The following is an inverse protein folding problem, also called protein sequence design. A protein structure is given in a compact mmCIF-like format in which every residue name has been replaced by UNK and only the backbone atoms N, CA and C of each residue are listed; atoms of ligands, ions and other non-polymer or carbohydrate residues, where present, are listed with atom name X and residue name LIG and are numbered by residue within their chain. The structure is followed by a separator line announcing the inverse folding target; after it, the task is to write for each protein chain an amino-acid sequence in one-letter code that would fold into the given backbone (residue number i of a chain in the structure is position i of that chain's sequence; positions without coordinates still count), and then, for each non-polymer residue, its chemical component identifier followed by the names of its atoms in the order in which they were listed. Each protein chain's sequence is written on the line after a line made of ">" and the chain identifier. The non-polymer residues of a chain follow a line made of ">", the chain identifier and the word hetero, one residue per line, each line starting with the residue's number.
data_IF_125921212444
#
_entry.id   IF_125921212444
#
_cell.length_a   1.000
_cell.length_b   1.000
_cell.length_c   1.000
_cell.angle_alpha   90.00
_cell.angle_beta   90.00
_cell.angle_gamma   90.00
#
_symmetry.space_group_name_H-M   'P 1'
#
loop_
_entity.id
_entity.type
_entity.pdbx_description
1 polymer ?
#
# COMPACT_ATOMS: atom_id res chain seq x y z
N UNK A 1 15.54 -13.58 0.54
CA UNK A 1 14.25 -13.05 1.41
C UNK A 1 13.80 -12.19 0.20
N UNK A 2 12.38 -12.56 0.47
CA UNK A 2 11.66 -11.74 -1.23
C UNK A 2 10.44 -10.26 0.40
N UNK A 3 10.35 -9.81 -1.29
CA UNK A 3 9.76 -8.41 -0.79
C UNK A 3 8.48 -8.87 -0.38
N UNK A 4 7.70 -8.39 0.50
CA UNK A 4 5.94 -8.72 0.19
C UNK A 4 5.45 -8.88 -1.24
N UNK A 5 4.42 -9.61 -1.25
CA UNK A 5 3.88 -9.36 -2.39
C UNK A 5 2.51 -7.75 -2.42
N UNK A 6 2.08 -7.58 -1.35
CA UNK A 6 1.57 -6.55 -1.11
C UNK A 6 2.78 -5.14 -1.01
N UNK A 7 3.56 -5.22 -0.59
CA UNK A 7 4.79 -4.08 -0.67
C UNK A 7 4.99 -4.06 -2.26
N UNK A 8 5.17 -4.67 -2.79
CA UNK A 8 5.40 -4.80 -4.23
C UNK A 8 4.61 -3.87 -5.19
N UNK A 9 3.54 -4.55 -4.67
CA UNK A 9 2.00 -4.16 -5.38
C UNK A 9 1.62 -2.91 -4.93
N UNK A 10 2.08 -2.25 -3.96
CA UNK A 10 1.59 -0.74 -3.45
C UNK A 10 2.62 0.15 -3.83
N UNK A 11 3.67 -0.64 -4.22
CA UNK A 11 4.84 0.53 -5.15
C UNK A 11 4.34 0.54 -5.62
N UNK A 12 4.21 -0.22 -6.97
CA UNK A 12 3.73 -0.56 -8.68
C UNK A 12 2.83 -0.03 -8.74
N UNK A 13 1.83 0.15 -8.24
CA UNK A 13 0.51 0.96 -8.72
C UNK A 13 0.69 2.77 -8.10
N UNK A 14 1.54 2.77 -6.84
CA UNK A 14 1.76 4.07 -6.42
C UNK A 14 2.51 5.03 -7.74
N UNK A 15 3.32 4.37 -8.17
CA UNK A 15 4.46 4.49 -9.24
C UNK A 15 3.72 4.51 -10.60
N UNK A 16 2.51 3.74 -11.28
CA UNK A 16 2.07 4.14 -12.23
C UNK A 16 1.29 5.34 -12.15
N UNK A 17 0.97 5.37 -11.05
CA UNK A 17 -0.08 7.16 -10.67
C UNK A 17 1.08 7.93 -10.34
N UNK A 18 1.64 7.87 -10.42
CA UNK A 18 2.80 8.69 -9.90
C UNK A 18 2.32 9.56 -8.44
N UNK A 19 2.23 9.10 -7.84
CA UNK A 19 1.75 9.15 -6.33
C UNK A 19 2.70 8.88 -5.24
N UNK A 20 3.28 10.27 -4.35
CA UNK A 20 4.22 9.83 -3.26
C UNK A 20 3.62 9.09 -2.10
N UNK A 21 4.70 9.12 -1.16
CA UNK A 21 3.92 7.65 -0.16
C UNK A 21 3.32 9.01 0.83
N UNK A 22 3.65 9.96 0.80
CA UNK A 22 2.44 11.15 1.82
C UNK A 22 1.46 11.28 1.20
N UNK A 23 1.27 11.54 -0.13
CA UNK A 23 0.51 11.45 -0.55
C UNK A 23 -0.63 10.95 -0.44
N UNK A 24 -0.20 9.09 -0.97
CA UNK A 24 -1.35 8.26 -0.86
C UNK A 24 -1.76 8.03 0.39
N UNK A 25 -0.71 7.96 1.72
CA UNK A 25 -0.93 7.97 2.95
C UNK A 25 -2.02 8.85 3.34
N UNK A 26 -2.05 10.07 2.86
CA UNK A 26 -3.25 10.94 3.00
C UNK A 26 -4.48 10.66 2.47
N UNK A 27 -4.33 9.98 1.15
CA UNK A 27 -5.51 10.42 0.09
C UNK A 27 -5.96 8.57 0.58
N UNK A 28 -5.38 7.63 1.27
CA UNK A 28 -5.99 6.29 2.20
C UNK A 28 -6.24 6.77 3.92
N UNK A 29 -6.27 7.78 3.64
CA UNK A 29 -6.15 7.87 5.46
C UNK A 29 -5.65 7.21 6.34
N UNK A 30 -4.19 6.64 5.92
CA UNK A 30 -3.69 5.99 6.91
C UNK A 30 -2.13 6.54 7.19
N UNK A 31 -1.77 6.23 8.88
CA UNK A 31 -0.93 6.86 8.72
C UNK A 31 0.79 6.81 7.52
N UNK A 32 1.19 8.10 7.78
CA UNK A 32 2.59 7.70 6.81
C UNK A 32 3.77 6.27 7.71
N UNK A 33 3.29 6.43 8.81
CA UNK A 33 4.27 5.45 9.74
C UNK A 33 3.72 3.88 8.90
N UNK A 34 2.69 4.12 9.21
CA UNK A 34 1.81 2.90 8.62
C UNK A 34 1.86 2.26 6.96
N UNK A 35 2.12 3.21 6.38
CA UNK A 35 2.29 3.00 4.81
C UNK A 35 3.87 2.81 4.33
N UNK A 36 4.73 3.34 5.17
CA UNK A 36 6.33 3.25 5.01
C UNK A 36 6.56 1.47 5.69
N UNK A 37 5.93 1.17 6.93
CA UNK A 37 6.19 -0.24 7.70
C UNK A 37 5.89 -0.97 6.41
N UNK A 38 4.49 -0.68 5.60
CA UNK A 38 4.14 -2.05 4.42
C UNK A 38 5.34 -1.73 3.73
N UNK A 39 5.37 -0.64 2.94
CA UNK A 39 6.01 -0.88 1.54
C UNK A 39 7.35 -1.28 2.05
N UNK A 40 8.09 -1.03 3.28
CA UNK A 40 9.37 -1.50 3.33
C UNK A 40 9.55 -2.90 3.94
N UNK A 41 8.38 -3.88 3.78
CA UNK A 41 8.26 -5.17 4.10
C UNK A 41 8.64 -5.34 5.81
N UNK A 42 8.38 -4.11 6.53
CA UNK A 42 8.56 -4.63 7.97
C UNK A 42 7.30 -5.09 8.38
N UNK A 43 5.77 -4.53 7.71
CA UNK A 43 4.68 -4.88 8.08
C UNK A 43 4.37 -6.07 7.27
N UNK A 44 4.34 -7.20 6.92
CA UNK A 44 3.88 -8.17 6.23
C UNK A 44 2.41 -8.46 6.50
N UNK A 45 1.67 -8.17 7.28
CA UNK A 45 0.48 -8.58 7.75
C UNK A 45 0.12 -7.49 7.92
N UNK A 46 -0.86 -6.21 7.14
CA UNK A 46 -1.48 -5.59 7.38
C UNK A 46 -3.17 -5.56 7.17
N UNK A 47 -4.04 -4.65 8.25
CA UNK A 47 -5.14 -5.17 8.17
C UNK A 47 -6.74 -5.27 7.25
N UNK A 48 -7.52 -6.01 7.45
CA UNK A 48 -8.14 -5.46 5.88
C UNK A 48 -8.55 -4.31 5.43
N UNK A 49 -8.81 -3.84 7.08
CA UNK A 49 -9.15 -2.47 6.82
C UNK A 49 -8.17 -1.60 6.03
N UNK A 50 -7.09 -1.32 6.39
CA UNK A 50 -5.75 -0.98 5.87
C UNK A 50 -5.69 -1.53 4.73
N UNK A 51 -5.78 -2.79 4.45
CA UNK A 51 -5.40 -2.56 2.79
C UNK A 51 -6.90 -2.01 2.15
N UNK A 52 -7.77 -2.18 2.35
CA UNK A 52 -8.94 -1.49 1.86
C UNK A 52 -8.74 0.00 1.09
N UNK A 53 -8.34 0.51 2.32
CA UNK A 53 -8.25 2.16 2.42
C UNK A 53 -7.20 2.45 1.35
N UNK A 54 -6.26 1.19 1.07
CA UNK A 54 -4.71 1.52 0.28
C UNK A 54 -5.67 1.46 -0.74
N UNK A 55 -6.22 0.09 -1.31
CA UNK A 55 -6.67 -0.08 -2.63
C UNK A 55 -7.53 0.95 -3.21
N UNK A 56 -8.54 1.40 -2.01
CA UNK A 56 -9.55 2.35 -2.57
C UNK A 56 -8.46 4.08 -3.06
N UNK A 57 -7.74 3.82 -2.20
CA UNK A 57 -6.71 5.49 -2.73
C UNK A 57 -6.11 5.05 -4.38
N UNK A 58 -5.63 4.08 -4.40
CA UNK A 58 -4.79 3.68 -5.87
C UNK A 58 -5.68 2.54 -6.58
N UNK A 59 -7.12 3.04 -6.22
CA UNK A 59 -8.27 2.68 -7.06
C UNK A 59 -8.10 1.02 -7.83
N UNK A 60 -8.12 0.38 -7.02
CA UNK A 60 -7.32 -0.76 -7.42
C UNK A 60 -8.19 -1.81 -6.41
N UNK A 61 -8.54 -3.44 -6.19
CA UNK A 61 -8.95 -4.16 -5.57
C UNK A 61 -7.64 -4.14 -4.61
N UNK A 62 -8.66 -4.88 -3.69
CA UNK A 62 -7.54 -5.71 -2.44
C UNK A 62 -7.01 -6.58 -2.80
N UNK A 63 -7.62 -7.46 -4.18
CA UNK A 63 -7.06 -8.54 -4.48
C UNK A 63 -5.96 -8.58 -5.79
N UNK A 64 -6.32 -7.04 -6.20
CA UNK A 64 -5.02 -6.59 -6.54
C UNK A 64 -3.59 -6.67 -5.97
N UNK A 65 -3.82 -6.34 -5.03
CA UNK A 65 -2.74 -5.64 -3.97
C UNK A 65 -1.72 -7.27 -3.70
N UNK A 66 -2.45 -8.09 -3.65
CA UNK A 66 -2.61 -9.67 -2.78
C UNK A 66 -2.01 -10.51 -3.89
N UNK A 67 -1.98 -10.34 -5.33
CA UNK A 67 -1.38 -10.84 -6.21
C UNK A 67 0.00 -10.57 -6.41
#
# INVERSE_FOLDING_TARGET
>A
MNASKIAVNIKKYRNVRKVSQDRLSKNADVTYNTLIKIESGANTNPTIDTLTKIAKALNVSVDELLK
#
